data_IF_083758613485
#
_entry.id   IF_083758613485
#
_cell.length_a   1.000
_cell.length_b   1.000
_cell.length_c   1.000
_cell.angle_alpha   90.00
_cell.angle_beta   90.00
_cell.angle_gamma   90.00
#
_symmetry.space_group_name_H-M   'P 1'
#
loop_
_entity.id
_entity.type
_entity.pdbx_description
1 polymer ?
#
# COMPACT_ATOMS: atom_id res chain seq x y z
N UNK A 1 4.98 10.65 17.12
CA UNK A 1 5.69 10.45 16.47
C UNK A 1 5.89 8.71 15.49
N UNK A 2 5.14 8.23 14.59
CA UNK A 2 4.90 7.00 13.92
C UNK A 2 5.99 6.55 13.24
N UNK A 3 6.33 5.50 12.46
CA UNK A 3 6.92 4.98 11.47
C UNK A 3 5.90 4.23 10.62
N UNK A 4 5.15 4.86 9.53
CA UNK A 4 4.56 4.49 8.25
C UNK A 4 4.66 3.92 7.39
N UNK A 5 4.38 2.71 6.71
CA UNK A 5 4.58 1.94 5.63
C UNK A 5 3.47 2.45 4.94
N UNK A 6 3.85 2.86 3.42
CA UNK A 6 2.37 3.08 2.51
C UNK A 6 2.47 1.93 1.27
N UNK A 7 1.29 1.31 1.19
CA UNK A 7 1.42 0.21 0.39
C UNK A 7 0.58 1.03 -0.53
N UNK A 8 1.01 1.04 -2.16
CA UNK A 8 0.25 1.32 -3.56
C UNK A 8 0.50 -0.01 -4.30
N UNK A 9 -0.58 0.77 -4.98
CA UNK A 9 -0.35 -0.33 -6.60
C UNK A 9 0.61 0.01 -7.51
N UNK A 10 0.56 0.98 -7.76
CA UNK A 10 1.23 2.07 -9.12
C UNK A 10 1.86 2.76 -8.68
N UNK A 11 3.25 3.47 -8.78
CA UNK A 11 4.44 4.47 -7.85
C UNK A 11 3.55 5.79 -8.41
N UNK A 12 2.99 6.23 -9.75
CA UNK A 12 2.14 7.21 -9.79
C UNK A 12 1.23 7.67 -9.05
N UNK A 13 0.71 6.69 -8.57
CA UNK A 13 -0.49 7.35 -7.15
C UNK A 13 -0.30 7.73 -5.95
N UNK A 14 1.14 7.07 -5.95
CA UNK A 14 2.03 7.46 -4.45
C UNK A 14 2.23 8.74 -4.70
N UNK A 15 2.29 10.05 -6.00
CA UNK A 15 2.70 11.66 -5.71
C UNK A 15 1.44 11.97 -6.39
N UNK A 16 0.58 11.79 -7.60
CA UNK A 16 -0.26 12.03 -7.65
C UNK A 16 -1.95 12.34 -6.72
N UNK A 17 -2.05 11.11 -6.14
CA UNK A 17 -3.42 10.71 -5.51
C UNK A 17 -2.74 11.19 -4.05
N UNK A 18 -2.11 10.83 -3.59
CA UNK A 18 -1.24 10.44 -2.04
C UNK A 18 -0.11 11.79 -1.52
N UNK A 19 0.48 12.44 -2.51
CA UNK A 19 1.76 13.70 -2.07
C UNK A 19 1.53 14.13 -1.07
N UNK A 20 0.02 14.79 -1.40
CA UNK A 20 -0.49 15.77 -0.24
C UNK A 20 -0.25 14.90 1.55
N UNK A 21 -1.31 13.77 1.52
CA UNK A 21 -0.92 12.94 2.36
C UNK A 21 0.41 12.63 3.16
N UNK A 22 1.10 12.45 1.96
CA UNK A 22 2.76 11.91 2.64
C UNK A 22 3.68 13.29 2.91
N UNK A 23 3.62 14.74 2.30
CA UNK A 23 3.71 15.58 2.70
C UNK A 23 3.78 15.99 4.17
N UNK A 24 2.31 15.65 4.41
CA UNK A 24 1.62 16.55 5.77
C UNK A 24 2.01 15.18 6.50
N UNK A 25 2.27 13.89 5.96
CA UNK A 25 3.04 12.70 7.27
C UNK A 25 4.18 13.68 7.99
N UNK A 26 5.07 13.25 6.92
CA UNK A 26 6.91 14.30 6.95
C UNK A 26 6.35 15.35 7.66
N UNK A 27 5.98 16.34 7.46
CA UNK A 27 5.90 18.15 7.97
C UNK A 27 5.48 17.54 9.62
N UNK A 28 4.80 16.52 9.78
CA UNK A 28 4.57 16.07 11.19
C UNK A 28 5.53 15.22 11.99
N UNK A 29 6.54 15.31 11.44
CA UNK A 29 7.57 14.20 12.10
C UNK A 29 7.74 13.07 12.45
N UNK A 30 6.33 12.39 10.87
CA UNK A 30 6.67 11.07 10.89
C UNK A 30 7.73 10.42 10.09
N UNK A 31 8.56 9.25 9.95
CA UNK A 31 8.76 8.76 9.50
C UNK A 31 8.23 7.81 8.29
N UNK A 32 8.29 7.90 7.32
CA UNK A 32 7.72 7.40 5.89
C UNK A 32 8.13 6.81 5.16
N UNK A 33 7.71 5.11 4.69
CA UNK A 33 8.58 4.62 3.30
C UNK A 33 7.06 3.85 2.34
N UNK A 34 7.03 4.40 1.82
CA UNK A 34 6.00 4.27 0.55
C UNK A 34 6.41 3.40 -0.50
N UNK A 35 5.93 2.41 -1.30
CA UNK A 35 6.13 1.18 -1.59
C UNK A 35 4.88 1.03 -2.93
N UNK A 36 5.81 0.38 -4.25
CA UNK A 36 4.73 0.01 -5.00
C UNK A 36 5.11 -0.79 -6.28
N UNK A 37 4.21 -1.40 -6.73
CA UNK A 37 4.58 -2.24 -8.23
C UNK A 37 5.28 -1.51 -9.28
N UNK A 38 6.84 -1.76 -9.62
CA UNK A 38 7.60 -1.08 -10.39
C UNK A 38 8.45 0.40 -10.22
N UNK A 39 9.10 0.40 -11.04
CA UNK A 39 10.11 1.86 -10.55
C UNK A 39 9.29 2.75 -11.55
N UNK A 40 9.62 4.48 -10.97
CA UNK A 40 9.32 5.52 -11.88
C UNK A 40 10.42 6.55 -11.05
N UNK A 41 11.43 6.99 -12.22
CA UNK A 41 12.40 7.91 -11.57
C UNK A 41 11.75 9.58 -10.95
N UNK A 42 10.76 9.93 -11.75
CA UNK A 42 10.34 11.14 -11.36
C UNK A 42 9.27 11.18 -9.79
N UNK A 43 8.54 9.79 -9.47
CA UNK A 43 8.32 9.69 -8.19
C UNK A 43 9.19 9.52 -7.51
N UNK A 44 10.10 8.75 -7.55
CA UNK A 44 11.50 8.36 -6.77
C UNK A 44 11.83 9.93 -6.23
N UNK A 45 12.33 10.66 -7.23
CA UNK A 45 12.83 12.23 -7.02
C UNK A 45 11.98 13.22 -6.43
N UNK A 46 10.64 13.12 -6.46
CA UNK A 46 9.57 13.59 -5.62
C UNK A 46 9.37 13.22 -4.26
N UNK A 47 9.50 11.89 -3.96
CA UNK A 47 9.27 11.35 -2.79
C UNK A 47 10.76 11.22 -1.85
N UNK A 48 11.62 11.42 -2.37
CA UNK A 48 13.03 11.52 -1.90
C UNK A 48 13.11 13.01 -1.57
N UNK A 49 12.56 14.28 -2.38
CA UNK A 49 12.79 15.74 -2.11
C UNK A 49 11.79 16.06 -0.70
N UNK A 50 10.82 15.08 -0.62
CA UNK A 50 9.62 15.14 0.43
C UNK A 50 10.08 14.38 1.89
N UNK A 51 11.27 13.81 1.43
CA UNK A 51 11.90 12.90 2.90
C UNK A 51 11.14 12.04 2.76
N UNK A 52 10.38 10.93 1.79
CA UNK A 52 9.95 9.39 1.64
C UNK A 52 10.82 8.72 0.95
N UNK A 53 10.88 7.72 1.65
CA UNK A 53 11.67 6.65 0.62
C UNK A 53 10.64 5.68 0.40
N UNK A 54 11.21 5.13 -0.90
CA UNK A 54 10.48 4.66 -2.04
C UNK A 54 11.13 3.51 -2.28
N UNK A 55 10.34 2.22 -2.24
CA UNK A 55 10.75 0.74 -2.91
C UNK A 55 9.86 0.43 -3.66
N UNK A 56 10.38 -0.27 -4.77
CA UNK A 56 10.13 -0.89 -6.06
C UNK A 56 9.52 -2.65 -5.14
N UNK A 57 8.57 -2.88 -5.62
CA UNK A 57 7.76 -4.19 -5.60
C UNK A 57 7.55 -5.15 -6.54
N UNK A 58 7.92 -6.14 -6.95
CA UNK A 58 6.99 -7.32 -8.12
C UNK A 58 6.04 -7.23 -7.91
N UNK A 59 4.88 -6.32 -8.59
CA UNK A 59 3.82 -6.45 -8.25
C UNK A 59 3.32 -6.20 -9.88
N UNK A 60 2.58 -7.11 -10.43
CA UNK A 60 1.48 -6.45 -11.33
C UNK A 60 0.26 -6.49 -11.52
N UNK A 61 -0.41 -5.43 -11.11
CA UNK A 61 -1.99 -5.51 -10.98
C UNK A 61 -2.58 -6.19 -11.39
N UNK A 62 -2.42 -6.35 -12.68
CA UNK A 62 -3.66 -7.51 -13.53
C UNK A 62 -3.43 -8.75 -13.53
N UNK A 63 -2.01 -9.23 -13.36
CA UNK A 63 -1.32 -10.34 -13.47
C UNK A 63 -2.86 -11.73 -12.70
N UNK A 64 -2.78 -12.47 -12.91
CA UNK A 64 -3.32 -13.53 -12.25
C UNK A 64 -1.95 -15.11 -12.10
N UNK A 65 -1.41 -14.60 -12.12
CA UNK A 65 0.16 -15.58 -11.91
C UNK A 65 0.14 -15.52 -10.34
N UNK A 66 -0.14 -16.39 -9.48
CA UNK A 66 0.27 -17.24 -8.01
C UNK A 66 1.47 -16.75 -7.83
N UNK A 67 2.63 -17.37 -8.44
CA UNK A 67 3.85 -16.97 -8.21
C UNK A 67 4.15 -15.68 -8.15
N UNK A 68 3.66 -14.83 -8.94
CA UNK A 68 4.01 -13.41 -8.87
C UNK A 68 3.52 -12.86 -7.80
N UNK A 69 2.63 -13.61 -7.02
CA UNK A 69 1.30 -12.84 -5.86
C UNK A 69 2.15 -13.10 -4.45
N UNK A 70 2.96 -14.31 -4.71
CA UNK A 70 3.36 -15.29 -3.69
C UNK A 70 4.83 -14.24 -3.64
N UNK A 71 5.82 -13.92 -4.44
CA UNK A 71 6.62 -12.79 -4.18
C UNK A 71 6.57 -12.03 -4.24
N UNK A 72 5.81 -11.18 -4.49
CA UNK A 72 5.00 -9.64 -3.55
C UNK A 72 4.28 -9.68 -2.23
N UNK A 73 4.25 -10.75 -2.20
CA UNK A 73 3.67 -11.22 -0.07
C UNK A 73 5.19 -11.29 0.50
N UNK A 74 6.41 -11.91 0.11
CA UNK A 74 7.61 -12.36 0.75
C UNK A 74 8.23 -11.10 0.87
N UNK A 75 8.33 -10.48 -0.20
CA UNK A 75 8.97 -9.05 -0.57
C UNK A 75 8.14 -8.17 0.53
N UNK A 76 6.95 -7.97 0.73
CA UNK A 76 6.52 -7.04 1.48
C UNK A 76 6.47 -7.58 3.05
N UNK A 77 6.23 -9.12 3.56
CA UNK A 77 6.74 -9.10 4.51
C UNK A 77 8.39 -9.07 4.97
N UNK A 78 9.35 -8.98 3.96
CA UNK A 78 10.96 -8.93 4.37
C UNK A 78 10.64 -7.05 5.06
N UNK A 79 10.09 -6.42 4.02
CA UNK A 79 10.09 -5.11 3.95
C UNK A 79 9.35 -4.66 5.47
N UNK A 80 8.28 -5.55 5.62
CA UNK A 80 7.76 -4.90 6.95
C UNK A 80 8.55 -5.57 8.29
N UNK A 81 9.10 -6.31 8.15
CA UNK A 81 10.28 -6.76 9.35
C UNK A 81 11.38 -5.86 9.42
N UNK A 82 12.06 -5.62 8.62
CA UNK A 82 13.27 -4.79 8.30
C UNK A 82 12.43 -3.30 8.61
N UNK A 83 11.48 -2.62 8.10
CA UNK A 83 11.49 -1.18 8.61
C UNK A 83 10.89 -1.28 9.72
N UNK A 84 9.65 -2.09 10.76
CA UNK A 84 9.07 -2.30 11.69
C UNK A 84 8.01 -1.34 11.80
N UNK A 85 7.53 -0.79 11.00
CA UNK A 85 6.27 0.40 10.93
C UNK A 85 5.67 0.13 12.25
N UNK A 86 5.08 1.26 12.52
CA UNK A 86 3.63 1.35 13.78
C UNK A 86 2.55 1.20 12.81
N UNK A 87 2.73 1.91 11.38
CA UNK A 87 1.21 2.00 11.14
C UNK A 87 1.41 1.33 9.66
N UNK A 88 0.53 0.50 8.94
CA UNK A 88 0.64 0.35 7.85
C UNK A 88 -0.53 0.76 6.97
N UNK A 89 -0.78 1.37 5.69
CA UNK A 89 -1.79 1.93 5.23
C UNK A 89 -1.49 1.20 3.64
N UNK A 90 -2.74 0.62 3.43
CA UNK A 90 -2.39 0.06 2.09
C UNK A 90 -3.39 0.48 0.88
N UNK A 91 -3.59 0.43 -0.17
CA UNK A 91 -4.21 0.98 -1.31
C UNK A 91 -4.85 0.32 -2.43
N UNK A 92 -5.33 -0.01 -3.20
CA UNK A 92 -5.95 -0.67 -4.31
C UNK A 92 -5.50 -2.27 -3.90
N UNK A 93 -6.28 -2.77 -4.75
CA UNK A 93 -7.06 -4.28 -4.48
C UNK A 93 -5.55 -4.80 -3.71
N UNK A 94 -4.66 -5.31 -4.60
CA UNK A 94 -3.17 -6.33 -4.51
C UNK A 94 -3.15 -5.95 -3.07
N UNK A 95 -2.17 -4.79 -3.20
CA UNK A 95 -1.69 -4.12 -1.57
C UNK A 95 -2.70 -4.03 -0.81
N UNK A 96 -4.15 -3.83 -0.21
CA UNK A 96 -4.49 -4.16 0.49
C UNK A 96 -4.94 -5.59 0.91
N UNK A 97 -4.80 -6.49 0.22
CA UNK A 97 -4.88 -8.00 0.61
C UNK A 97 -3.75 -8.49 1.45
N UNK A 98 -2.65 -8.39 0.32
CA UNK A 98 -1.35 -8.69 0.53
C UNK A 98 -0.31 -8.21 1.79
N UNK A 99 -0.56 -6.23 1.62
CA UNK A 99 0.04 -6.02 2.42
C UNK A 99 -0.14 -6.17 3.99
N UNK A 100 -2.11 -5.90 4.24
CA UNK A 100 -2.90 -6.06 5.36
C UNK A 100 -2.13 -7.46 5.96
N UNK A 101 -1.92 -8.46 4.93
CA UNK A 101 -2.01 -9.91 5.25
C UNK A 101 0.12 -9.84 5.91
N UNK A 102 0.52 -9.14 5.49
CA UNK A 102 1.76 -9.12 5.42
C UNK A 102 2.27 -8.36 6.75
N UNK A 103 1.25 -7.04 6.77
CA UNK A 103 1.51 -6.86 8.27
C UNK A 103 0.86 -7.28 9.51
N UNK A 104 0.04 -7.98 9.03
CA UNK A 104 -0.65 -9.42 10.33
C UNK A 104 0.26 -10.00 10.36
N UNK A 105 1.27 -10.56 9.65
CA UNK A 105 1.83 -11.61 10.05
C UNK A 105 3.50 -11.46 10.52
N UNK A 106 3.67 -9.75 10.65
CA UNK A 106 4.83 -8.62 11.08
C UNK A 106 4.63 -8.26 12.28
N UNK A 107 3.53 -8.66 13.05
CA UNK A 107 2.75 -8.07 14.23
C UNK A 107 2.37 -6.59 14.01
N UNK A 108 2.55 -5.97 12.96
CA UNK A 108 1.64 -4.58 13.10
C UNK A 108 0.20 -4.54 13.33
N UNK A 109 0.11 -3.99 14.67
CA UNK A 109 -1.19 -4.21 14.90
C UNK A 109 -2.24 -2.62 14.28
N UNK A 110 -1.26 -1.43 13.88
CA UNK A 110 -1.89 -0.69 13.37
C UNK A 110 -2.26 -0.64 11.73
N UNK A 111 -2.88 -1.49 11.02
CA UNK A 111 -3.30 -1.55 9.88
C UNK A 111 -4.79 -1.15 9.21
N UNK A 112 -4.47 -0.54 8.47
CA UNK A 112 -5.47 0.41 7.52
C UNK A 112 -5.62 -0.31 6.00
N UNK A 113 -6.71 -0.16 5.50
CA UNK A 113 -7.03 -0.20 4.25
C UNK A 113 -7.66 1.47 3.85
N UNK A 114 -7.12 1.71 2.87
CA UNK A 114 -8.13 2.97 2.03
C UNK A 114 -8.82 2.53 0.65
N UNK A 115 -10.19 2.06 0.69
CA UNK A 115 -11.00 1.45 -0.51
C UNK A 115 -10.78 3.03 -1.22
N UNK A 116 -10.46 2.88 -2.32
CA UNK A 116 -10.63 3.32 -3.61
C UNK A 116 -11.92 2.98 -4.41
N UNK A 117 -12.45 3.92 -5.39
CA UNK A 117 -13.83 3.31 -6.50
C UNK A 117 -14.36 2.37 -6.01
N UNK A 118 -15.32 2.35 -5.17
CA UNK A 118 -16.42 1.47 -4.32
C UNK A 118 -17.30 1.99 -4.83
N UNK A 119 -17.53 3.10 -5.41
CA UNK A 119 -18.55 3.94 -6.41
C UNK A 119 -18.90 2.65 -7.72
N UNK A 120 -17.88 2.66 -7.89
CA UNK A 120 -17.51 1.83 -9.55
C UNK A 120 -17.64 0.34 -8.96
N UNK A 121 -17.55 -0.47 -8.33
CA UNK A 121 -17.71 -1.99 -7.31
C UNK A 121 -18.97 -1.52 -6.99
N UNK A 122 -19.47 -0.96 -6.75
CA UNK A 122 -21.10 -0.91 -6.30
C UNK A 122 -21.86 -0.92 -7.44
N UNK A 123 -21.69 0.06 -8.21
CA UNK A 123 -22.74 0.21 -10.01
C UNK A 123 -21.94 -1.24 -10.24
N UNK A 124 -20.64 -1.91 -10.42
CA UNK A 124 -20.44 -2.58 -11.44
C UNK A 124 -20.87 -4.10 -11.11
N UNK A 125 -21.65 -4.26 -9.89
CA UNK A 125 -22.30 -5.38 -9.37
C UNK A 125 -22.46 -6.05 -8.29
N UNK A 126 -22.65 -6.10 -7.98
CA UNK A 126 -23.22 -7.28 -7.34
C UNK A 126 -23.10 -6.94 -5.60
N UNK A 127 -23.41 -7.46 -5.16
CA UNK A 127 -23.81 -7.69 -3.70
C UNK A 127 -22.15 -8.81 -3.37
N UNK A 128 -21.70 -9.53 -4.18
CA UNK A 128 -20.24 -10.36 -4.15
C UNK A 128 -19.32 -9.27 -3.79
N UNK A 129 -18.61 -8.60 -4.65
CA UNK A 129 -18.07 -7.43 -4.30
C UNK A 129 -18.22 -6.62 -3.14
N UNK A 130 -18.96 -6.42 -3.07
CA UNK A 130 -19.65 -5.52 -1.85
C UNK A 130 -19.07 -6.23 -0.30
N UNK A 131 -19.62 -8.10 -0.62
CA UNK A 131 -19.39 -8.83 0.56
C UNK A 131 -17.57 -9.37 0.74
N UNK A 132 -17.25 -8.73 -0.76
CA UNK A 132 -15.52 -9.24 -0.39
C UNK A 132 -14.54 -7.57 0.21
N UNK A 133 -15.45 -6.42 -0.08
CA UNK A 133 -14.82 -5.09 0.18
C UNK A 133 -14.92 -4.73 1.87
N UNK A 134 -16.29 -5.31 1.80
CA UNK A 134 -16.61 -5.55 3.24
C UNK A 134 -15.47 -6.13 4.21
N UNK A 135 -15.51 -7.55 4.04
CA UNK A 135 -14.67 -8.36 4.48
C UNK A 135 -13.11 -7.93 4.79
N UNK A 136 -12.58 -6.84 3.55
CA UNK A 136 -11.63 -6.63 3.88
C UNK A 136 -11.47 -5.15 4.74
N UNK A 137 -12.57 -4.80 4.61
CA UNK A 137 -12.54 -3.66 5.55
C UNK A 137 -12.67 -3.51 6.70
N UNK A 138 -13.37 -4.70 7.31
CA UNK A 138 -13.49 -5.32 8.66
C UNK A 138 -12.02 -5.39 9.86
N UNK A 139 -11.18 -5.97 9.24
CA UNK A 139 -10.03 -6.10 9.55
C UNK A 139 -9.03 -4.58 9.50
#
# INVERSE_FOLDING_TARGET
MYSVLIIGGGPRTLMDLRGRLLESMRSRGHDVVACAGGEDDDVEAYLRGIGVDYVSLPLERTSLNPILDLLFLRRLVMLTREFQPDVVLAYNVKPVIYGLLAARMSGVQRRYALITGLGYAFSASASIKKRLLSGLVSY
#
